data_IF_159260009154
#
_entry.id   IF_159260009154
#
_cell.length_a   1.000
_cell.length_b   1.000
_cell.length_c   1.000
_cell.angle_alpha   90.00
_cell.angle_beta   90.00
_cell.angle_gamma   90.00
#
_symmetry.space_group_name_H-M   'P 1'
#
loop_
_entity.id
_entity.type
_entity.pdbx_description
1 polymer ?
#
# COMPACT_ATOMS: atom_id res chain seq x y z
N UNK A 1 38.38 8.77 -0.45
CA UNK A 1 38.80 7.35 -0.65
C UNK A 1 37.77 7.36 0.90
N UNK A 2 37.19 8.06 1.64
CA UNK A 2 36.31 8.32 3.00
C UNK A 2 35.12 8.83 2.91
N UNK A 3 34.42 9.34 2.05
CA UNK A 3 33.26 10.11 1.49
C UNK A 3 32.24 9.34 1.46
N UNK A 4 32.31 7.55 0.98
CA UNK A 4 31.00 6.59 0.90
C UNK A 4 30.81 6.19 1.84
N UNK A 5 32.17 6.03 2.96
CA UNK A 5 31.65 5.04 4.19
C UNK A 5 30.15 5.84 5.05
N UNK A 6 30.49 7.04 4.98
CA UNK A 6 29.51 8.24 5.58
C UNK A 6 28.15 8.38 5.05
N UNK A 7 27.97 8.36 4.11
CA UNK A 7 26.52 8.55 3.37
C UNK A 7 26.13 7.05 3.44
N UNK A 8 26.94 5.82 3.62
CA UNK A 8 25.88 4.58 3.22
C UNK A 8 25.87 3.95 5.41
N UNK A 9 26.35 5.23 5.88
CA UNK A 9 26.10 5.15 7.82
C UNK A 9 24.45 5.35 7.73
N UNK A 10 24.29 6.82 7.20
CA UNK A 10 23.46 7.28 7.59
C UNK A 10 22.57 7.23 7.01
N UNK A 11 22.31 6.37 5.73
CA UNK A 11 20.88 5.76 4.67
C UNK A 11 20.56 4.65 5.87
N UNK A 12 21.35 3.71 6.29
CA UNK A 12 21.14 3.40 7.54
C UNK A 12 20.25 3.43 8.89
N UNK A 13 20.43 4.64 9.42
CA UNK A 13 19.88 6.04 10.04
C UNK A 13 18.54 5.76 9.42
N UNK A 14 18.27 6.51 8.71
CA UNK A 14 16.86 6.67 8.03
C UNK A 14 15.89 5.35 7.90
N UNK A 15 16.70 4.54 7.58
CA UNK A 15 16.24 2.98 7.45
C UNK A 15 15.54 2.57 8.59
N UNK A 16 16.01 2.92 9.43
CA UNK A 16 15.66 2.27 11.05
C UNK A 16 14.45 3.06 11.29
N UNK A 17 14.75 4.95 11.30
CA UNK A 17 13.41 5.68 11.38
C UNK A 17 12.57 5.41 11.09
N UNK A 18 12.58 4.90 9.82
CA UNK A 18 11.15 4.69 8.63
C UNK A 18 10.86 3.29 9.58
N UNK A 19 11.35 2.45 10.08
CA UNK A 19 10.89 1.08 10.67
C UNK A 19 10.58 1.25 12.08
N UNK A 20 10.32 1.93 12.78
CA UNK A 20 9.75 2.74 13.62
C UNK A 20 8.38 2.64 13.50
N UNK A 21 8.08 3.61 12.25
CA UNK A 21 6.53 3.89 11.52
C UNK A 21 6.20 2.98 11.27
N UNK A 22 6.75 1.72 10.92
CA UNK A 22 6.25 0.24 10.47
C UNK A 22 6.71 -0.65 10.73
N UNK A 23 6.55 -1.37 11.86
CA UNK A 23 6.70 -2.89 12.22
C UNK A 23 6.07 -3.80 11.78
N UNK A 24 6.56 -4.47 10.75
CA UNK A 24 6.23 -5.70 10.55
C UNK A 24 6.06 -6.59 11.71
N UNK A 25 4.57 -7.69 11.80
CA UNK A 25 4.79 -7.91 13.55
C UNK A 25 4.95 -9.80 12.58
N UNK A 26 6.51 -9.87 13.10
CA UNK A 26 6.69 -11.66 12.95
C UNK A 26 5.96 -12.34 14.16
N UNK A 27 5.12 -13.38 13.54
CA UNK A 27 4.65 -14.36 14.60
C UNK A 27 5.06 -14.47 16.48
N UNK A 28 4.38 -15.26 17.01
CA UNK A 28 4.73 -16.46 17.82
C UNK A 28 3.26 -16.05 18.86
N UNK A 29 3.37 -17.69 18.97
CA UNK A 29 1.99 -18.41 19.72
C UNK A 29 2.11 -17.35 21.17
N UNK A 30 0.64 -17.78 21.70
CA UNK A 30 -0.15 -16.63 23.24
C UNK A 30 -0.28 -15.48 23.12
N UNK A 31 -1.94 -15.31 23.28
CA UNK A 31 -2.99 -14.40 23.06
C UNK A 31 -2.16 -13.30 23.85
N UNK A 32 -2.20 -12.02 23.59
CA UNK A 32 -2.78 -10.92 23.65
C UNK A 32 -3.14 -9.99 22.70
N UNK A 33 -4.20 -9.19 23.06
CA UNK A 33 -4.20 -8.13 22.17
C UNK A 33 -3.57 -7.37 21.24
N UNK A 34 -3.41 -7.12 20.19
CA UNK A 34 -2.47 -6.45 18.93
C UNK A 34 -3.46 -5.32 19.35
N UNK A 35 -3.35 -4.04 19.32
CA UNK A 35 -3.33 -2.50 18.86
C UNK A 35 -2.74 -2.06 17.55
N UNK A 36 -3.08 -2.09 16.62
CA UNK A 36 -2.37 -1.41 15.67
C UNK A 36 -2.54 0.33 15.65
N UNK A 37 -1.05 0.55 16.09
CA UNK A 37 -1.31 1.98 15.24
C UNK A 37 -0.67 2.50 14.06
N UNK A 38 -2.27 3.51 13.74
CA UNK A 38 -1.56 4.25 12.38
C UNK A 38 -1.89 5.21 12.79
N UNK A 39 -0.86 5.87 12.59
CA UNK A 39 -0.61 7.21 13.00
C UNK A 39 -0.33 8.18 11.30
N UNK A 40 -0.65 9.60 11.53
CA UNK A 40 -0.73 10.17 10.56
C UNK A 40 0.04 11.20 10.43
N UNK A 41 0.95 11.22 9.47
CA UNK A 41 2.53 11.98 9.13
C UNK A 41 2.03 13.18 8.75
N UNK A 42 1.20 13.83 9.58
CA UNK A 42 0.73 15.55 8.84
C UNK A 42 1.66 16.51 9.84
N UNK A 43 2.34 16.26 11.05
CA UNK A 43 3.25 17.62 11.47
C UNK A 43 4.72 17.30 11.26
N UNK A 44 5.31 16.27 10.71
CA UNK A 44 6.57 15.94 10.35
C UNK A 44 7.03 16.91 9.15
N UNK A 45 6.74 17.42 8.78
CA UNK A 45 7.44 17.91 7.20
C UNK A 45 7.68 19.14 7.46
N UNK A 46 7.35 20.17 8.53
CA UNK A 46 7.59 21.33 8.63
C UNK A 46 9.19 22.07 9.78
N UNK A 47 9.44 20.77 10.35
CA UNK A 47 10.24 21.09 11.13
C UNK A 47 11.91 20.40 10.72
N UNK A 48 11.57 19.52 9.46
CA UNK A 48 12.91 18.66 9.03
C UNK A 48 13.83 20.12 8.41
N UNK A 49 13.23 20.93 7.58
CA UNK A 49 14.16 21.80 7.45
C UNK A 49 14.91 23.06 8.23
N UNK A 50 14.73 22.79 9.43
CA UNK A 50 15.62 23.36 10.90
C UNK A 50 17.01 22.83 10.43
N UNK A 51 18.08 23.37 10.13
CA UNK A 51 19.36 23.23 10.13
C UNK A 51 20.27 22.38 9.56
N UNK A 52 20.11 22.01 8.66
CA UNK A 52 21.31 20.81 8.22
C UNK A 52 22.60 21.78 6.85
N UNK A 53 22.33 23.07 7.54
CA UNK A 53 23.44 23.81 6.70
C UNK A 53 24.57 24.29 7.58
N UNK A 54 24.42 24.04 9.24
CA UNK A 54 25.23 24.35 10.39
C UNK A 54 25.68 22.92 10.88
N UNK A 55 25.73 21.79 9.89
CA UNK A 55 26.12 20.58 10.45
C UNK A 55 27.75 20.34 10.17
N UNK A 56 28.38 21.55 10.48
CA UNK A 56 30.16 21.63 10.23
C UNK A 56 30.71 20.83 11.66
N UNK A 57 31.04 19.72 11.30
CA UNK A 57 32.00 18.95 11.99
C UNK A 57 31.76 18.27 13.57
N UNK A 58 30.61 17.55 13.53
CA UNK A 58 30.63 17.02 14.19
C UNK A 58 30.32 15.45 14.45
N UNK A 59 30.40 14.70 15.71
CA UNK A 59 30.43 13.61 15.13
C UNK A 59 28.97 12.77 14.67
N UNK A 60 28.51 11.84 13.85
CA UNK A 60 27.57 11.46 13.58
C UNK A 60 26.23 10.53 14.33
N UNK A 61 27.51 10.00 15.28
CA UNK A 61 26.95 9.62 16.52
C UNK A 61 25.95 10.15 17.26
N UNK A 62 26.59 11.74 17.38
CA UNK A 62 26.29 12.46 18.44
C UNK A 62 25.03 13.54 17.83
N UNK A 63 25.14 13.92 16.44
CA UNK A 63 23.41 14.13 15.64
C UNK A 63 22.84 12.70 15.75
N UNK A 64 22.93 11.73 16.01
CA UNK A 64 21.80 10.86 15.98
C UNK A 64 21.60 10.96 17.21
N UNK A 65 22.18 10.71 18.30
CA UNK A 65 21.73 11.04 19.78
C UNK A 65 20.85 11.66 20.30
N UNK A 66 21.18 13.29 19.46
CA UNK A 66 20.02 14.02 20.03
C UNK A 66 18.65 14.39 19.23
N UNK A 67 19.41 13.46 17.75
CA UNK A 67 17.91 13.46 17.25
C UNK A 67 16.74 12.70 18.03
N UNK A 68 17.16 11.51 18.40
CA UNK A 68 16.80 10.50 19.20
C UNK A 68 15.83 11.09 20.72
N UNK A 69 16.89 11.64 20.91
CA UNK A 69 16.48 12.68 22.34
C UNK A 69 15.16 13.66 22.20
N UNK A 70 15.67 14.75 20.58
CA UNK A 70 14.40 15.28 20.60
C UNK A 70 12.99 14.67 20.24
N UNK A 71 13.05 13.61 19.61
CA UNK A 71 11.72 12.15 19.46
C UNK A 71 11.44 11.90 20.58
N UNK A 72 12.48 11.91 21.86
CA UNK A 72 11.54 11.19 22.88
C UNK A 72 10.85 12.14 23.89
N UNK A 73 11.87 13.41 23.36
CA UNK A 73 11.14 14.25 24.55
C UNK A 73 9.43 14.66 23.77
N UNK A 74 9.60 14.50 22.66
CA UNK A 74 8.25 14.97 21.81
C UNK A 74 6.78 13.96 22.58
N UNK A 75 6.32 14.68 23.25
CA UNK A 75 4.63 14.02 23.59
C UNK A 75 4.22 13.30 22.17
N UNK A 76 4.28 12.26 22.18
CA UNK A 76 3.18 11.79 20.85
C UNK A 76 1.66 11.87 20.75
N UNK A 77 0.89 12.48 19.64
CA UNK A 77 -0.13 12.60 19.64
C UNK A 77 -0.81 11.76 20.40
N UNK A 78 -2.46 11.92 21.22
CA UNK A 78 -3.03 10.91 21.64
C UNK A 78 -3.47 9.75 21.10
N UNK A 79 -3.55 8.70 21.21
CA UNK A 79 -4.25 7.41 20.54
C UNK A 79 -5.30 8.12 20.12
N UNK A 80 -5.44 7.56 18.53
CA UNK A 80 -6.71 7.60 17.88
C UNK A 80 -7.68 6.29 18.62
N UNK A 81 -8.94 6.92 18.67
CA UNK A 81 -10.35 5.64 18.95
C UNK A 81 -10.26 4.92 17.62
N UNK A 82 -10.12 3.58 17.49
CA UNK A 82 -10.31 2.71 16.13
C UNK A 82 -11.59 2.57 15.85
N UNK A 83 -12.36 3.02 17.22
CA UNK A 83 -13.44 3.21 16.49
C UNK A 83 -14.16 4.33 16.45
N UNK A 84 -13.72 5.68 16.62
CA UNK A 84 -13.68 6.70 16.25
C UNK A 84 -14.17 7.04 14.75
N UNK A 85 -15.07 7.90 14.34
CA UNK A 85 -15.53 8.05 12.86
C UNK A 85 -15.02 9.81 13.20
N UNK A 86 -14.08 10.01 11.94
CA UNK A 86 -13.78 11.25 11.41
C UNK A 86 -14.12 12.28 10.42
N UNK A 87 -14.12 13.52 10.82
CA UNK A 87 -14.39 14.26 9.34
C UNK A 87 -13.68 15.14 8.99
N UNK A 88 -13.91 14.38 7.58
CA UNK A 88 -12.92 15.77 6.68
C UNK A 88 -13.75 16.87 6.92
N UNK A 89 -15.27 17.16 6.20
CA UNK A 89 -16.21 18.31 6.16
C UNK A 89 -17.41 18.13 7.31
N UNK A 90 -18.25 18.66 7.11
CA UNK A 90 -19.24 19.27 7.59
C UNK A 90 -20.19 17.91 7.35
N UNK A 91 -21.03 17.23 8.02
CA UNK A 91 -22.24 16.52 7.24
C UNK A 91 -23.39 16.29 8.62
N UNK A 92 -24.59 16.33 8.82
CA UNK A 92 -25.41 16.49 9.05
C UNK A 92 -25.83 14.73 9.06
N UNK A 93 -26.33 13.78 9.79
CA UNK A 93 -26.67 12.75 9.07
C UNK A 93 -28.14 12.43 9.38
N UNK A 94 -29.17 13.24 10.12
CA UNK A 94 -30.66 13.75 10.11
C UNK A 94 -31.11 14.09 9.10
N UNK A 95 -30.24 14.52 8.58
CA UNK A 95 -30.54 15.11 6.92
C UNK A 95 -30.49 13.76 5.59
N UNK A 96 -29.43 13.33 5.81
CA UNK A 96 -29.68 12.09 5.20
C UNK A 96 -30.57 11.00 4.91
N UNK A 97 -31.63 11.49 4.45
CA UNK A 97 -32.45 10.20 4.30
C UNK A 97 -32.11 8.53 3.34
N UNK A 98 -30.87 8.74 2.68
CA UNK A 98 -30.58 7.19 1.93
C UNK A 98 -29.35 7.11 2.53
N UNK A 99 -28.82 5.47 2.45
CA UNK A 99 -27.87 5.28 3.11
C UNK A 99 -27.25 3.81 1.98
N UNK A 100 -26.31 4.51 1.40
CA UNK A 100 -25.35 3.44 0.10
C UNK A 100 -24.38 2.54 0.74
N UNK A 101 -24.40 1.41 0.19
CA UNK A 101 -23.23 0.76 1.11
C UNK A 101 -22.61 -0.32 -0.35
N UNK A 102 -21.69 0.09 -0.18
CA UNK A 102 -20.48 -1.22 -1.40
C UNK A 102 -20.36 -2.41 -0.05
N UNK A 103 -20.64 -3.27 -0.62
CA UNK A 103 -19.91 -4.47 -0.21
C UNK A 103 -18.51 -5.44 0.11
N UNK A 104 -17.76 -5.26 -0.87
CA UNK A 104 -16.19 -5.88 -0.48
C UNK A 104 -15.46 -4.79 0.15
N UNK A 105 -14.82 -5.34 1.03
CA UNK A 105 -14.18 -4.42 2.00
C UNK A 105 -14.94 -3.59 2.76
N UNK A 106 -16.14 -3.25 2.36
CA UNK A 106 -16.89 -2.48 3.69
C UNK A 106 -18.13 -2.80 4.31
N UNK A 107 -19.22 -3.83 3.76
CA UNK A 107 -19.71 -4.70 4.76
C UNK A 107 -19.35 -6.09 4.71
N UNK A 108 -18.53 -6.99 3.70
CA UNK A 108 -17.77 -7.99 3.53
C UNK A 108 -16.08 -7.47 3.87
N UNK A 109 -16.16 -7.52 4.96
CA UNK A 109 -14.59 -7.03 5.48
C UNK A 109 -13.75 -8.82 5.78
N UNK A 110 -12.72 -8.28 4.56
CA UNK A 110 -11.91 -9.69 4.12
C UNK A 110 -10.77 -9.78 5.74
N UNK A 111 -10.27 -11.01 5.91
CA UNK A 111 -8.76 -11.94 6.33
C UNK A 111 -7.94 -11.48 5.55
N UNK A 112 -6.55 -11.30 6.32
CA UNK A 112 -5.19 -11.37 6.03
C UNK A 112 -5.38 -12.65 4.80
N UNK A 113 -5.91 -13.65 5.10
CA UNK A 113 -6.06 -14.71 4.13
C UNK A 113 -6.21 -14.65 2.89
N UNK A 114 -7.04 -13.46 2.82
CA UNK A 114 -7.68 -13.45 1.43
C UNK A 114 -6.75 -12.79 0.35
N UNK A 115 -5.40 -11.34 1.11
CA UNK A 115 -3.99 -11.13 0.52
C UNK A 115 -3.19 -12.52 -0.27
N UNK A 116 -2.88 -13.67 0.09
CA UNK A 116 -2.14 -14.78 0.27
C UNK A 116 -2.97 -15.67 -1.06
N UNK A 117 -4.59 -15.77 -1.10
CA UNK A 117 -5.33 -16.60 -2.07
C UNK A 117 -5.17 -15.73 -3.23
N UNK A 118 -5.63 -14.46 -3.26
CA UNK A 118 -5.18 -13.94 -4.28
C UNK A 118 -3.88 -13.22 -5.20
N UNK A 119 -2.61 -13.30 -4.37
CA UNK A 119 -1.31 -13.61 -4.79
C UNK A 119 -1.55 -15.00 -5.69
N UNK A 120 -1.67 -16.15 -4.57
CA UNK A 120 -1.36 -17.58 -5.22
C UNK A 120 -2.00 -17.61 -6.54
N UNK A 121 -3.51 -17.59 -6.89
CA UNK A 121 -4.35 -17.65 -7.85
C UNK A 121 -4.01 -16.84 -9.04
N UNK A 122 -3.13 -15.54 -8.76
CA UNK A 122 -2.16 -14.13 -9.57
C UNK A 122 -1.19 -15.31 -10.19
N UNK A 123 -0.46 -15.80 -9.42
CA UNK A 123 0.47 -16.14 -9.95
C UNK A 123 0.49 -17.76 -10.65
N UNK A 124 -0.41 -18.57 -9.90
CA UNK A 124 -0.97 -20.05 -10.78
C UNK A 124 -1.36 -19.81 -11.99
N UNK A 125 -2.40 -18.27 -12.58
CA UNK A 125 -3.04 -18.20 -13.71
C UNK A 125 -1.11 -17.79 -14.34
N UNK A 126 -0.62 -16.69 -14.12
CA UNK A 126 0.45 -16.16 -14.77
C UNK A 126 1.14 -17.58 -15.65
N UNK A 127 1.15 -18.74 -14.78
CA UNK A 127 2.03 -20.03 -15.25
C UNK A 127 1.35 -20.44 -16.35
N UNK A 128 0.02 -20.73 -16.18
CA UNK A 128 -0.96 -21.65 -16.84
C UNK A 128 -1.11 -20.95 -17.70
N UNK A 129 -1.73 -19.98 -17.74
CA UNK A 129 -2.38 -19.12 -18.84
C UNK A 129 -0.91 -18.36 -19.79
N UNK A 130 -0.19 -17.35 -19.07
CA UNK A 130 0.85 -16.93 -19.73
C UNK A 130 2.36 -17.36 -19.87
N UNK A 131 2.30 -18.46 -19.54
CA UNK A 131 3.66 -19.53 -19.84
C UNK A 131 4.94 -18.54 -19.09
N UNK A 132 4.60 -18.14 -17.75
CA UNK A 132 5.70 -17.97 -17.05
C UNK A 132 6.32 -18.49 -16.52
N UNK A 133 7.90 -18.60 -16.45
CA UNK A 133 8.77 -19.74 -15.49
C UNK A 133 8.10 -20.40 -14.66
N UNK A 134 8.43 -21.89 -14.33
CA UNK A 134 7.88 -22.33 -13.63
C UNK A 134 8.52 -22.16 -11.90
N UNK A 135 9.39 -21.50 -12.14
CA UNK A 135 10.53 -20.98 -11.27
C UNK A 135 9.99 -20.33 -10.43
N UNK A 136 9.15 -19.08 -10.46
CA UNK A 136 8.04 -18.73 -9.98
C UNK A 136 6.77 -19.00 -9.07
N UNK A 137 6.91 -20.09 -9.51
CA UNK A 137 5.78 -20.97 -8.32
C UNK A 137 6.77 -21.23 -6.56
N UNK A 138 7.77 -20.51 -6.72
CA UNK A 138 8.38 -21.16 -5.20
C UNK A 138 8.32 -19.52 -4.55
N UNK A 139 7.91 -18.65 -5.39
CA UNK A 139 7.63 -17.37 -4.80
C UNK A 139 6.59 -17.23 -3.78
N UNK A 140 6.55 -16.27 -2.90
CA UNK A 140 5.55 -16.46 -1.45
C UNK A 140 5.07 -14.97 -2.09
N UNK A 141 3.95 -14.72 -1.02
CA UNK A 141 3.35 -13.52 -0.75
C UNK A 141 4.36 -12.61 0.66
N UNK A 142 4.50 -11.69 0.58
CA UNK A 142 5.39 -10.98 1.67
C UNK A 142 4.27 -9.89 2.00
N UNK A 143 3.77 -10.01 3.45
CA UNK A 143 2.75 -8.93 4.22
C UNK A 143 3.80 -7.87 4.28
N UNK A 144 3.22 -6.92 4.23
CA UNK A 144 3.79 -5.76 4.67
C UNK A 144 4.31 -4.94 3.71
N UNK A 145 5.20 -5.83 2.67
CA UNK A 145 5.84 -5.04 1.85
C UNK A 145 5.29 -3.64 0.77
N UNK A 146 4.37 -4.24 0.24
CA UNK A 146 3.31 -3.25 -0.73
C UNK A 146 2.15 -2.67 0.61
N UNK A 147 1.88 -1.51 0.48
CA UNK A 147 1.05 -0.35 1.50
C UNK A 147 0.11 0.04 0.76
N UNK A 148 -1.07 -0.20 1.08
CA UNK A 148 -2.47 0.83 -0.29
C UNK A 148 -2.04 2.22 0.03
N UNK A 149 -1.88 2.95 -1.20
CA UNK A 149 -1.61 4.18 -1.52
C UNK A 149 -0.36 4.28 -2.09
N UNK A 150 0.11 3.37 -2.47
CA UNK A 150 1.73 3.46 -3.16
C UNK A 150 1.14 3.91 -4.25
N UNK A 151 2.10 4.23 -5.47
CA UNK A 151 2.24 4.54 -7.13
C UNK A 151 2.86 3.45 -7.55
N UNK A 152 2.76 3.01 -8.78
CA UNK A 152 3.54 2.43 -9.38
C UNK A 152 3.84 2.81 -10.61
N UNK A 153 5.18 3.30 -11.62
CA UNK A 153 5.01 3.70 -12.64
C UNK A 153 5.32 2.80 -13.43
N UNK A 154 4.34 2.60 -14.63
CA UNK A 154 4.12 1.34 -15.35
C UNK A 154 5.56 1.49 -16.44
N UNK A 155 5.83 2.71 -17.06
CA UNK A 155 6.79 2.55 -17.70
C UNK A 155 8.01 2.23 -17.11
N UNK A 156 8.24 2.72 -15.90
CA UNK A 156 9.87 2.40 -15.31
C UNK A 156 9.82 1.35 -14.80
N UNK A 157 8.61 0.70 -14.37
CA UNK A 157 8.88 -0.66 -13.25
C UNK A 157 9.20 -0.53 -12.12
N UNK A 158 8.65 0.60 -11.70
CA UNK A 158 9.07 1.22 -10.06
C UNK A 158 7.81 1.43 -8.90
N UNK A 159 8.21 0.99 -8.02
CA UNK A 159 6.85 0.97 -6.85
C UNK A 159 7.75 2.14 -6.23
N UNK A 160 6.87 3.44 -5.51
CA UNK A 160 7.30 4.30 -4.30
C UNK A 160 5.92 4.81 -3.90
N UNK A 161 6.37 5.68 -2.87
CA UNK A 161 6.00 6.34 -2.10
C UNK A 161 5.26 8.12 -2.64
N UNK A 162 4.27 8.98 -3.25
CA UNK A 162 4.07 9.79 -3.18
C UNK A 162 3.19 10.75 -2.56
N UNK A 163 3.86 11.69 -1.95
CA UNK A 163 2.69 12.42 -1.31
C UNK A 163 1.70 13.26 -2.16
N UNK A 164 0.84 14.39 -1.01
CA UNK A 164 0.04 15.35 -1.83
C UNK A 164 0.50 16.22 -2.62
N UNK A 165 1.73 16.51 -2.44
CA UNK A 165 2.57 17.20 -3.17
C UNK A 165 3.10 17.16 -4.56
N UNK A 166 2.81 15.93 -4.90
CA UNK A 166 3.04 15.14 -5.95
C UNK A 166 4.70 14.38 -5.99
N UNK A 167 5.09 14.56 -5.20
CA UNK A 167 6.89 14.21 -4.29
C UNK A 167 7.28 12.96 -4.70
N UNK A 168 8.46 12.83 -4.89
CA UNK A 168 8.65 10.98 -4.62
C UNK A 168 9.23 11.02 -3.15
N UNK A 169 8.67 10.47 -2.65
CA UNK A 169 9.61 10.10 -1.46
C UNK A 169 10.35 9.37 -1.23
N UNK A 170 11.81 9.94 -1.37
CA UNK A 170 13.54 9.51 -1.40
C UNK A 170 13.01 7.94 -0.58
N UNK A 171 13.81 7.14 -1.00
CA UNK A 171 14.10 5.80 -0.29
C UNK A 171 12.77 4.96 -0.11
N UNK A 172 11.74 5.44 -0.85
CA UNK A 172 11.10 4.69 -0.78
C UNK A 172 10.17 3.98 -1.85
N UNK A 173 11.34 4.15 -2.75
CA UNK A 173 11.39 3.72 -4.68
C UNK A 173 12.37 2.32 -4.62
N UNK A 174 11.01 1.29 -4.98
CA UNK A 174 11.58 -0.14 -5.44
C UNK A 174 11.61 -0.50 -6.66
N UNK A 175 12.20 -1.24 -7.77
CA UNK A 175 12.49 -2.22 -8.74
C UNK A 175 12.42 -3.23 -8.25
N UNK A 176 11.54 -4.54 -8.26
CA UNK A 176 10.93 -5.39 -7.93
C UNK A 176 10.94 -5.42 -6.11
N UNK A 177 11.62 -5.63 -5.61
CA UNK A 177 11.89 -6.21 -3.76
C UNK A 177 13.00 -5.21 -3.57
N UNK A 178 14.06 -4.77 -4.70
CA UNK A 178 15.01 -3.90 -4.10
C UNK A 178 14.96 -2.53 -4.66
N UNK A 179 15.39 -2.02 -3.43
CA UNK A 179 15.80 -0.28 -3.40
C UNK A 179 16.31 0.51 -4.27
N UNK A 180 16.06 1.05 -4.65
CA UNK A 180 16.46 1.99 -5.81
C UNK A 180 17.38 3.17 -4.99
N UNK A 181 18.59 3.54 -5.55
CA UNK A 181 19.34 4.36 -5.03
C UNK A 181 18.77 5.82 -5.32
N UNK A 182 18.82 6.84 -4.11
CA UNK A 182 18.36 8.09 -4.36
C UNK A 182 18.68 8.96 -5.27
N UNK A 183 20.29 8.87 -6.26
CA UNK A 183 21.05 9.26 -7.17
C UNK A 183 20.40 8.70 -8.17
N UNK A 184 20.03 7.52 -8.48
CA UNK A 184 19.55 6.86 -9.55
C UNK A 184 17.77 7.61 -9.85
N UNK A 185 17.19 7.83 -8.84
CA UNK A 185 15.98 8.16 -9.03
C UNK A 185 15.65 9.40 -9.29
N UNK A 186 16.64 10.67 -9.06
CA UNK A 186 17.08 11.83 -9.66
C UNK A 186 17.03 12.15 -10.79
N UNK A 187 17.96 10.81 -11.45
CA UNK A 187 18.60 10.90 -12.34
C UNK A 187 17.36 10.23 -13.46
N UNK A 188 16.49 9.45 -12.98
CA UNK A 188 15.46 8.84 -13.82
C UNK A 188 14.18 9.87 -14.16
N UNK A 189 14.15 10.74 -13.00
CA UNK A 189 12.89 11.56 -12.63
C UNK A 189 13.03 12.88 -13.43
N UNK A 190 14.63 13.47 -12.89
CA UNK A 190 15.05 14.76 -13.35
C UNK A 190 14.65 15.77 -11.85
N UNK A 191 13.61 15.61 -11.80
CA UNK A 191 13.06 15.74 -10.41
C UNK A 191 12.31 15.36 -9.44
N UNK A 192 12.21 15.31 -8.18
CA UNK A 192 11.33 14.95 -7.10
C UNK A 192 10.00 15.12 -7.29
N UNK A 193 9.97 16.31 -8.16
CA UNK A 193 8.58 16.66 -8.55
C UNK A 193 7.69 15.92 -9.56
N UNK A 194 6.37 15.33 -9.52
CA UNK A 194 5.95 14.55 -10.68
C UNK A 194 5.00 15.24 -11.30
N UNK A 195 4.81 15.48 -12.42
CA UNK A 195 3.67 16.31 -12.84
C UNK A 195 2.28 15.56 -12.77
N UNK A 196 1.02 16.65 -12.52
CA UNK A 196 0.12 15.88 -12.16
C UNK A 196 -0.58 14.91 -13.23
N UNK A 197 -0.47 15.41 -14.68
CA UNK A 197 -0.65 14.25 -16.16
C UNK A 197 -0.21 13.25 -16.09
N UNK A 198 1.01 13.21 -15.18
CA UNK A 198 1.60 11.93 -15.27
C UNK A 198 1.48 10.72 -14.43
N UNK A 199 0.69 11.37 -13.20
CA UNK A 199 0.02 10.23 -12.22
C UNK A 199 -1.45 10.61 -12.24
N UNK A 200 -2.03 11.20 -12.82
CA UNK A 200 -3.31 11.11 -12.89
C UNK A 200 -3.35 11.14 -14.38
N UNK A 201 -4.08 9.98 -15.25
CA UNK A 201 -4.03 9.81 -16.59
C UNK A 201 -5.97 10.60 -17.03
N UNK A 202 -6.14 11.96 -16.22
CA UNK A 202 -7.08 12.84 -16.14
C UNK A 202 -6.91 14.26 -17.70
N UNK A 203 -7.38 13.69 -18.73
CA UNK A 203 -7.89 14.47 -19.72
C UNK A 203 -8.78 14.08 -20.39
N UNK A 204 -9.44 15.06 -21.15
CA UNK A 204 -9.99 14.74 -22.67
C UNK A 204 -9.62 13.48 -23.75
N UNK A 205 -8.53 13.22 -23.53
CA UNK A 205 -8.04 12.31 -24.34
C UNK A 205 -7.57 10.91 -23.85
N UNK A 206 -8.17 10.74 -22.36
CA UNK A 206 -7.81 9.66 -21.71
C UNK A 206 -8.06 8.20 -21.91
N UNK A 207 -9.37 8.37 -22.87
CA UNK A 207 -9.66 7.18 -23.48
C UNK A 207 -8.86 6.39 -24.27
N UNK A 208 -7.78 7.14 -24.98
CA UNK A 208 -6.90 6.88 -25.93
C UNK A 208 -5.54 6.97 -25.41
N UNK A 209 -4.82 7.12 -23.90
CA UNK A 209 -3.32 7.38 -23.52
C UNK A 209 -3.68 6.58 -22.74
N UNK A 210 -2.47 5.53 -22.79
CA UNK A 210 -2.79 4.28 -21.21
C UNK A 210 -1.73 5.07 -20.27
N UNK A 211 -2.43 4.88 -18.88
CA UNK A 211 -2.10 5.65 -17.96
C UNK A 211 -0.34 5.13 -17.26
N UNK A 212 0.67 6.07 -17.23
CA UNK A 212 1.90 6.03 -17.26
C UNK A 212 1.89 5.43 -15.85
N UNK A 213 1.27 5.86 -14.76
CA UNK A 213 1.32 5.85 -13.27
C UNK A 213 0.32 4.93 -12.95
N UNK A 214 0.23 3.77 -11.91
CA UNK A 214 -1.49 3.20 -11.11
C UNK A 214 -1.10 3.78 -9.89
N UNK A 215 -2.06 4.20 -9.19
CA UNK A 215 -2.35 4.25 -7.64
C UNK A 215 -2.92 2.66 -7.15
N UNK A 216 -2.73 2.34 -5.82
CA UNK A 216 -2.63 0.86 -4.88
C UNK A 216 -4.14 1.86 -4.23
N UNK A 217 -5.51 2.07 -4.76
CA UNK A 217 -6.55 2.94 -4.33
C UNK A 217 -7.05 1.76 -3.55
N UNK A 218 -6.99 0.71 -3.72
CA UNK A 218 -8.00 -0.35 -2.77
C UNK A 218 -7.15 -1.60 -2.40
N UNK A 219 -8.08 -2.50 -1.36
CA UNK A 219 -7.27 -3.25 -0.78
C UNK A 219 -6.21 -4.28 -1.38
N UNK A 220 -7.54 -4.55 -2.99
CA UNK A 220 -7.35 -5.67 -3.88
C UNK A 220 -6.19 -5.09 -4.46
N UNK A 221 -5.73 -4.46 -4.75
CA UNK A 221 -4.18 -3.95 -5.79
C UNK A 221 -3.26 -4.64 -4.28
N UNK A 222 -2.91 -3.98 -3.31
CA UNK A 222 -1.89 -4.69 -2.53
C UNK A 222 -1.36 -6.07 -2.48
N UNK A 223 -2.01 -7.70 -2.47
CA UNK A 223 -1.55 -8.92 -2.83
C UNK A 223 -1.13 -8.76 -4.69
N UNK A 224 -1.77 -7.45 -5.88
CA UNK A 224 -1.48 -7.56 -7.24
C UNK A 224 -0.02 -7.33 -7.20
N UNK A 225 -0.36 -5.46 -6.83
CA UNK A 225 1.16 -5.08 -6.78
C UNK A 225 2.63 -6.26 -6.03
N UNK A 226 2.50 -6.88 -4.62
CA UNK A 226 3.33 -7.37 -4.37
C UNK A 226 3.82 -8.50 -5.43
N UNK A 227 3.01 -8.95 -6.18
CA UNK A 227 3.22 -10.29 -7.03
C UNK A 227 3.62 -9.83 -8.04
N UNK A 228 3.76 -8.87 -8.28
CA UNK A 228 4.12 -8.23 -9.85
C UNK A 228 5.81 -7.55 -8.82
N UNK A 229 6.09 -6.86 -8.10
CA UNK A 229 7.16 -7.03 -7.48
C UNK A 229 8.27 -7.78 -7.56
N UNK A 230 7.26 -9.04 -6.61
CA UNK A 230 8.32 -10.21 -6.74
C UNK A 230 8.78 -10.98 -7.75
N UNK A 231 7.30 -11.14 -9.09
CA UNK A 231 7.89 -11.49 -10.50
C UNK A 231 9.11 -10.57 -11.09
N UNK A 232 9.04 -9.12 -11.08
CA UNK A 232 10.03 -8.26 -11.34
C UNK A 232 11.47 -8.68 -10.70
N UNK A 233 11.52 -8.30 -9.39
CA UNK A 233 12.51 -9.27 -8.76
C UNK A 233 13.31 -10.42 -9.22
N UNK A 234 12.50 -11.24 -9.07
CA UNK A 234 12.55 -12.60 -9.77
C UNK A 234 13.50 -13.38 -11.25
N UNK A 235 12.92 -12.15 -12.10
CA UNK A 235 13.25 -11.72 -13.61
C UNK A 235 14.80 -11.23 -13.31
N UNK A 236 14.83 -10.11 -12.77
CA UNK A 236 16.36 -9.71 -12.56
C UNK A 236 16.93 -10.42 -11.74
N UNK A 237 17.06 -11.12 -10.70
CA UNK A 237 17.85 -11.89 -10.02
C UNK A 237 18.37 -13.59 -11.30
N UNK A 238 17.56 -13.86 -12.10
CA UNK A 238 17.76 -14.75 -13.32
C UNK A 238 18.12 -14.07 -14.10
N UNK A 239 18.03 -12.81 -14.64
CA UNK A 239 19.06 -12.31 -16.02
C UNK A 239 17.85 -12.20 -17.11
N UNK A 240 16.66 -12.35 -16.82
CA UNK A 240 15.49 -12.36 -17.48
C UNK A 240 14.96 -11.29 -17.91
N UNK A 241 15.27 -10.88 -19.33
CA UNK A 241 14.57 -9.78 -19.95
C UNK A 241 13.22 -9.45 -19.74
N UNK A 242 12.46 -8.73 -19.79
CA UNK A 242 10.95 -8.29 -19.63
C UNK A 242 10.47 -6.78 -19.91
N UNK A 243 9.61 -6.51 -20.47
CA UNK A 243 8.87 -4.99 -20.52
C UNK A 243 7.63 -4.59 -19.53
N UNK A 244 8.60 -3.78 -18.81
CA UNK A 244 7.60 -3.69 -17.27
C UNK A 244 6.65 -3.14 -17.62
N UNK A 245 5.73 -2.59 -18.61
CA UNK A 245 4.29 -2.33 -18.94
C UNK A 245 3.65 -4.11 -20.04
N UNK A 246 4.28 -4.95 -19.88
CA UNK A 246 3.84 -6.04 -20.34
C UNK A 246 4.01 -6.88 -19.48
N UNK A 247 4.74 -6.97 -18.64
CA UNK A 247 4.35 -7.37 -16.77
C UNK A 247 3.31 -6.98 -16.15
N UNK A 248 3.21 -6.04 -16.00
CA UNK A 248 1.97 -4.92 -15.09
C UNK A 248 0.77 -5.26 -16.02
N UNK A 249 0.46 -5.41 -17.30
CA UNK A 249 -0.80 -5.88 -17.94
C UNK A 249 -1.01 -7.46 -17.54
N UNK A 250 -0.21 -8.23 -17.88
CA UNK A 250 -0.20 -9.53 -17.41
C UNK A 250 -0.36 -10.07 -15.94
N UNK A 251 0.45 -9.53 -14.96
CA UNK A 251 -0.16 -9.54 -13.54
C UNK A 251 -1.34 -9.34 -13.42
N UNK A 252 -1.80 -7.65 -13.39
CA UNK A 252 -3.45 -7.04 -13.42
C UNK A 252 -4.37 -7.90 -13.84
N UNK A 253 -4.38 -8.53 -15.54
CA UNK A 253 -4.91 -9.58 -16.03
C UNK A 253 -5.21 -11.13 -15.49
N UNK A 254 -4.33 -11.63 -14.72
CA UNK A 254 -4.04 -12.40 -14.25
C UNK A 254 -4.62 -12.88 -12.83
N UNK A 255 -4.58 -11.58 -11.59
CA UNK A 255 -5.33 -11.33 -11.11
C UNK A 255 -6.67 -11.01 -10.89
N UNK A 256 -7.22 -9.91 -11.64
CA UNK A 256 -8.18 -9.62 -12.61
C UNK A 256 -9.22 -11.18 -12.98
N UNK A 257 -8.70 -11.84 -13.63
CA UNK A 257 -9.31 -13.34 -14.30
C UNK A 257 -9.62 -14.06 -13.23
N UNK A 258 -9.11 -14.30 -11.85
CA UNK A 258 -9.13 -14.88 -10.56
C UNK A 258 -10.11 -14.51 -9.72
N UNK A 259 -10.64 -13.47 -9.90
CA UNK A 259 -11.81 -13.18 -9.03
C UNK A 259 -12.99 -14.27 -9.07
N UNK A 260 -13.09 -14.43 -9.82
CA UNK A 260 -14.17 -15.39 -9.86
C UNK A 260 -14.22 -16.79 -9.58
N UNK A 261 -13.00 -17.08 -9.12
CA UNK A 261 -12.63 -18.40 -8.93
C UNK A 261 -12.01 -17.91 -7.42
N UNK A 262 -11.88 -16.76 -6.66
CA UNK A 262 -11.67 -16.72 -5.34
C UNK A 262 -12.92 -16.51 -5.26
N UNK A 263 -13.86 -16.01 -5.56
CA UNK A 263 -15.58 -16.14 -5.17
C UNK A 263 -15.88 -17.40 -4.97
N UNK A 264 -16.19 -18.48 -5.72
CA UNK A 264 -15.92 -19.87 -5.82
C UNK A 264 -15.05 -20.54 -5.02
N UNK A 265 -13.93 -19.85 -4.29
CA UNK A 265 -13.42 -20.84 -3.29
C UNK A 265 -13.83 -20.12 -1.24
N UNK A 266 -14.16 -18.84 -1.57
CA UNK A 266 -14.65 -18.59 -0.59
C UNK A 266 -15.90 -19.02 0.15
N UNK A 267 -16.62 -19.29 -0.86
CA UNK A 267 -18.13 -20.13 -0.93
C UNK A 267 -18.08 -21.22 0.05
N UNK A 268 -17.20 -21.34 -0.47
CA UNK A 268 -17.00 -23.07 0.10
C UNK A 268 -16.49 -23.07 2.06
N UNK A 269 -15.46 -22.19 2.02
CA UNK A 269 -15.38 -21.73 3.84
C UNK A 269 -15.35 -20.23 3.81
N UNK A 270 -16.68 -19.62 3.71
CA UNK A 270 -16.72 -17.76 4.19
C UNK A 270 -15.75 -17.65 5.52
N UNK A 271 -15.80 -18.44 6.38
CA UNK A 271 -15.32 -17.72 7.91
C UNK A 271 -13.88 -18.16 8.10
N UNK A 272 -13.08 -18.99 6.87
CA UNK A 272 -11.66 -18.49 6.68
C UNK A 272 -11.42 -17.37 6.07
N UNK A 273 -12.16 -16.57 5.29
CA UNK A 273 -11.98 -15.84 4.08
C UNK A 273 -12.38 -14.06 5.01
N UNK A 274 -13.54 -14.36 6.09
CA UNK A 274 -14.34 -13.05 6.20
C UNK A 274 -14.50 -12.63 7.60
N UNK A 275 -14.41 -11.80 8.14
CA UNK A 275 -14.26 -10.86 9.56
C UNK A 275 -16.25 -11.22 9.70
N UNK A 276 -16.47 -12.04 11.19
CA UNK A 276 -17.83 -11.74 11.17
C UNK A 276 -17.79 -10.13 12.45
N UNK A 277 -19.24 -9.94 12.09
CA UNK A 277 -19.48 -8.79 12.76
C UNK A 277 -20.67 -8.49 13.41
N UNK A 278 -21.44 -8.60 14.27
CA UNK A 278 -22.43 -9.02 14.65
C UNK A 278 -23.13 -7.93 14.89
N UNK A 279 -21.88 -6.34 15.52
CA UNK A 279 -22.72 -5.31 15.37
C UNK A 279 -23.32 -4.86 14.23
N UNK A 280 -23.29 -5.39 13.16
CA UNK A 280 -23.30 -4.83 12.02
C UNK A 280 -25.26 -4.78 11.24
N UNK A 281 -25.61 -6.02 12.34
CA UNK A 281 -27.17 -5.88 11.98
C UNK A 281 -27.87 -5.32 13.15
N UNK A 282 -27.41 -4.63 14.21
CA UNK A 282 -27.34 -3.73 14.92
C UNK A 282 -27.65 -2.21 14.54
N UNK A 283 -26.61 -2.05 13.51
CA UNK A 283 -26.22 -1.08 12.59
C UNK A 283 -27.47 -0.71 12.04
N UNK A 284 -27.62 -1.52 11.03
CA UNK A 284 -28.94 -1.41 10.16
C UNK A 284 -30.07 -1.55 10.86
N UNK A 285 -30.28 -1.76 12.09
CA UNK A 285 -31.45 -1.60 12.58
C UNK A 285 -31.78 -0.58 13.42
N UNK A 286 -30.57 -0.12 13.67
CA UNK A 286 -30.94 1.61 13.82
C UNK A 286 -31.43 2.52 12.38
N UNK A 287 -30.59 2.21 11.54
CA UNK A 287 -30.47 2.91 10.56
C UNK A 287 -32.32 3.05 10.14
N UNK A 288 -32.59 1.54 10.18
CA UNK A 288 -34.27 1.40 9.91
C UNK A 288 -35.18 2.07 10.40
N UNK A 289 -34.95 1.85 11.84
CA UNK A 289 -35.85 2.54 12.93
C UNK A 289 -35.76 3.96 13.01
N UNK A 290 -34.59 4.70 12.31
CA UNK A 290 -34.42 6.43 12.33
C UNK A 290 -35.44 6.54 10.73
N UNK A 291 -35.95 5.98 10.41
CA UNK A 291 -36.41 6.24 9.23
C UNK A 291 -35.96 6.19 7.91
N UNK A 292 -34.40 5.56 7.66
CA UNK A 292 -33.23 5.60 7.06
C UNK A 292 -33.88 4.43 5.75
N UNK A 293 -33.38 5.04 4.41
CA UNK A 293 -33.85 3.51 3.61
C UNK A 293 -32.47 3.49 3.44
N UNK A 294 -32.03 1.84 2.94
CA UNK A 294 -30.64 1.46 2.76
C UNK A 294 -30.58 0.47 1.40
N UNK A 295 -29.43 1.03 0.96
CA UNK A 295 -29.44 -0.12 -0.98
C UNK A 295 -27.72 -0.71 -0.58
N UNK A 296 -27.58 -1.25 -1.45
CA UNK A 296 -26.07 -2.21 -2.01
C UNK A 296 -26.00 -1.36 -3.05
N UNK A 297 -25.02 -1.27 -3.50
CA UNK A 297 -24.34 -1.41 -5.24
C UNK A 297 -22.72 -1.81 -5.04
N UNK A 298 -23.03 -2.67 -5.58
CA UNK A 298 -21.62 -3.78 -5.57
C UNK A 298 -20.91 -4.46 -7.08
N UNK A 299 -20.10 -4.50 -7.08
CA UNK A 299 -19.48 -4.87 -8.58
C UNK A 299 -19.24 -6.48 -8.34
N UNK A 300 -19.67 -7.22 -7.39
CA UNK A 300 -20.27 -8.73 -7.33
C UNK A 300 -20.75 -8.73 -7.92
N UNK A 301 -21.02 -10.13 -8.05
CA UNK A 301 -22.16 -10.79 -8.94
C UNK A 301 -23.51 -10.93 -7.86
N UNK A 302 -25.00 -11.18 -7.86
CA UNK A 302 -25.58 -11.44 -6.77
C UNK A 302 -25.70 -12.87 -6.24
N UNK A 303 -25.50 -13.41 -6.86
CA UNK A 303 -24.69 -15.01 -5.87
C UNK A 303 -24.23 -14.91 -5.47
N UNK A 304 -22.76 -14.53 -5.24
CA UNK A 304 -21.91 -14.73 -4.38
C UNK A 304 -22.28 -13.47 -3.28
N UNK A 305 -23.19 -12.31 -3.55
CA UNK A 305 -23.53 -11.66 -2.34
C UNK A 305 -24.78 -12.11 -1.34
#
# INVERSE_FOLDING_TARGET
HTDLQTTQRLDMIFSHLSRLCFRPINSCKHGINYKLSIQCITQFHTSSVLNLENATKGDPMEAYRRIQQTYASKKLPPDVNPKGVFSCNELDLKEVNVYGFDYDYTLAVYKPAMDFLLYNLGRDALIKKCKYPEGIKELEYHPGFAVRGLHYDIEKGLLMKIDSFLQIQLGTVFRGLTRVSNEEVIKLYKNKNIPIAYVESHGKHAQYIAPKMVQLADLFSVPEMSLLCNIAEYFHQHHIDYHPEILFRDVKNSVGSSHPIMHKIIEKDVSQYLEKTPAISEFFDRLVKAGKKLFLVTNSPYKFV
#
